data_IF_410478952817
#
_entry.id   IF_410478952817
#
_cell.length_a   1.000
_cell.length_b   1.000
_cell.length_c   1.000
_cell.angle_alpha   90.00
_cell.angle_beta   90.00
_cell.angle_gamma   90.00
#
_symmetry.space_group_name_H-M   'P 1'
#
loop_
_entity.id
_entity.type
_entity.pdbx_description
1 polymer ?
#
# COMPACT_ATOMS: atom_id res chain seq x y z
N UNK A 1 -28.38 46.32 34.23
CA UNK A 1 -28.38 45.85 32.73
C UNK A 1 -27.45 44.60 33.01
N UNK A 2 -27.53 43.37 32.63
CA UNK A 2 -26.58 42.16 33.00
C UNK A 2 -26.23 41.85 31.64
N UNK A 3 -25.16 42.13 30.96
CA UNK A 3 -24.90 41.60 29.68
C UNK A 3 -24.28 40.00 30.03
N UNK A 4 -25.59 39.45 29.25
CA UNK A 4 -24.96 37.82 28.96
C UNK A 4 -23.85 37.99 27.53
N UNK A 5 -23.04 37.30 27.78
CA UNK A 5 -21.84 37.24 26.61
C UNK A 5 -21.87 35.70 26.17
N UNK A 6 -22.51 35.20 25.35
CA UNK A 6 -22.98 33.95 24.54
C UNK A 6 -21.45 33.44 24.16
N UNK A 7 -20.83 32.31 24.46
CA UNK A 7 -19.58 32.21 23.98
C UNK A 7 -20.09 31.20 23.23
N UNK A 8 -20.43 31.28 21.48
CA UNK A 8 -20.60 30.13 20.77
C UNK A 8 -19.20 29.93 20.28
N UNK A 9 -19.32 28.00 20.85
CA UNK A 9 -18.05 27.82 20.43
C UNK A 9 -18.41 27.09 19.41
N UNK A 10 -17.64 27.48 18.07
CA UNK A 10 -17.69 26.51 16.98
C UNK A 10 -16.88 25.49 16.94
N UNK A 11 -17.49 24.31 17.24
CA UNK A 11 -17.07 22.60 16.92
C UNK A 11 -16.64 22.92 15.53
N UNK A 12 -15.39 23.00 14.98
CA UNK A 12 -14.90 22.48 13.73
C UNK A 12 -14.85 21.19 13.71
N UNK A 13 -16.31 20.30 12.75
CA UNK A 13 -16.25 18.96 12.46
C UNK A 13 -14.99 19.29 11.18
N UNK A 14 -14.04 18.77 11.39
CA UNK A 14 -13.05 18.29 10.26
C UNK A 14 -13.37 16.97 9.59
N UNK A 15 -14.06 16.65 8.68
CA UNK A 15 -14.25 15.90 8.15
C UNK A 15 -13.24 15.11 7.22
N UNK A 16 -12.95 14.03 7.62
CA UNK A 16 -11.59 13.15 7.15
C UNK A 16 -12.20 13.65 5.32
N UNK A 17 -11.62 14.42 4.65
CA UNK A 17 -11.72 14.18 3.26
C UNK A 17 -11.16 13.07 2.94
N UNK A 18 -11.58 12.14 1.81
CA UNK A 18 -10.96 11.24 1.05
C UNK A 18 -11.19 12.20 -0.49
N UNK A 19 -10.18 12.20 -1.16
CA UNK A 19 -9.55 12.68 -2.80
C UNK A 19 -9.30 11.46 -3.49
N UNK A 20 -9.80 11.61 -4.75
CA UNK A 20 -9.58 10.57 -5.37
C UNK A 20 -9.05 11.10 -6.88
N UNK A 21 -7.68 10.30 -7.11
CA UNK A 21 -6.80 10.78 -8.34
C UNK A 21 -7.09 9.66 -9.70
N UNK A 22 -6.70 10.23 -10.91
CA UNK A 22 -6.62 8.99 -11.75
C UNK A 22 -5.19 9.34 -12.71
N UNK A 23 -4.49 8.52 -12.92
CA UNK A 23 -3.48 8.33 -13.37
C UNK A 23 -3.37 6.96 -14.44
N UNK A 24 -2.58 7.18 -16.06
CA UNK A 24 -2.23 5.85 -16.52
C UNK A 24 -0.79 5.58 -16.19
N UNK A 25 -1.05 4.09 -16.00
CA UNK A 25 0.06 3.31 -15.68
C UNK A 25 0.42 2.20 -16.56
N UNK A 26 1.25 2.03 -17.58
CA UNK A 26 0.77 0.57 -18.35
C UNK A 26 1.02 -0.85 -17.58
N UNK A 27 0.20 -1.66 -18.53
CA UNK A 27 0.29 -3.29 -17.72
C UNK A 27 0.81 -3.93 -18.79
N UNK A 28 1.30 -5.00 -18.74
CA UNK A 28 1.47 -5.58 -20.42
C UNK A 28 0.05 -6.66 -20.38
N UNK A 29 -0.47 -7.31 -19.01
CA UNK A 29 -1.42 -7.91 -18.96
C UNK A 29 -2.77 -7.24 -19.50
N UNK A 30 -3.15 -5.90 -19.37
CA UNK A 30 -3.99 -5.07 -19.97
C UNK A 30 -4.11 -3.58 -20.34
N UNK A 31 -3.30 -4.06 -21.71
CA UNK A 31 -2.76 -2.59 -22.40
C UNK A 31 -3.58 -1.95 -22.88
N UNK A 32 -5.21 -2.17 -23.04
CA UNK A 32 -5.45 -1.17 -23.43
C UNK A 32 -6.77 -0.76 -22.05
N UNK A 33 -6.54 -0.81 -20.41
CA UNK A 33 -6.99 -0.67 -19.53
C UNK A 33 -5.97 0.20 -18.86
N UNK A 34 -4.91 1.42 -19.20
CA UNK A 34 -4.13 1.75 -18.44
C UNK A 34 -4.35 2.73 -17.22
N UNK A 35 -6.02 2.95 -17.29
CA UNK A 35 -6.52 3.73 -15.67
C UNK A 35 -6.40 3.29 -14.85
N UNK A 36 -5.69 4.05 -13.55
CA UNK A 36 -5.46 3.49 -12.16
C UNK A 36 -6.46 4.41 -11.75
N UNK A 37 -6.97 4.14 -10.60
CA UNK A 37 -7.77 5.02 -9.60
C UNK A 37 -7.19 5.10 -8.24
N UNK A 38 -7.13 5.95 -7.34
CA UNK A 38 -6.62 5.77 -6.26
C UNK A 38 -7.37 6.82 -5.05
N UNK A 39 -7.32 6.27 -4.06
CA UNK A 39 -8.32 7.29 -3.02
C UNK A 39 -7.11 7.48 -2.08
N UNK A 40 -6.92 8.74 -1.89
CA UNK A 40 -6.02 9.82 -1.04
C UNK A 40 -6.98 10.33 0.32
N UNK A 41 -6.55 9.20 1.36
CA UNK A 41 -6.99 9.75 2.58
C UNK A 41 -6.52 10.49 3.64
N UNK A 42 -6.79 11.54 4.30
CA UNK A 42 -5.90 12.55 4.85
C UNK A 42 -6.32 12.71 6.40
N UNK A 43 -5.08 12.76 7.23
CA UNK A 43 -5.22 12.84 8.81
C UNK A 43 -6.62 14.16 9.11
N UNK A 44 -6.86 13.87 10.24
CA UNK A 44 -7.42 15.35 10.95
C UNK A 44 -7.09 16.42 11.15
N UNK A 45 -5.39 16.03 11.13
CA UNK A 45 -4.55 17.57 11.52
C UNK A 45 -3.73 17.34 10.73
N UNK A 46 -3.98 18.01 9.75
CA UNK A 46 -2.48 18.74 8.62
C UNK A 46 -1.32 18.77 9.23
N UNK A 47 -0.25 18.58 9.43
CA UNK A 47 1.05 19.29 9.27
C UNK A 47 1.67 19.60 7.81
N UNK A 48 2.62 20.46 8.02
CA UNK A 48 3.14 21.48 6.55
C UNK A 48 3.23 20.03 5.41
N UNK A 49 3.71 19.06 5.92
CA UNK A 49 4.00 17.71 5.35
C UNK A 49 3.65 16.46 5.67
N UNK A 50 2.58 15.71 4.86
CA UNK A 50 2.43 14.41 5.20
C UNK A 50 3.45 13.58 4.67
N UNK A 51 3.57 12.50 5.97
CA UNK A 51 4.43 11.08 5.53
C UNK A 51 3.35 10.63 4.48
N UNK A 52 3.63 9.63 3.89
CA UNK A 52 2.26 9.16 2.77
C UNK A 52 3.17 7.74 2.78
N UNK A 53 1.87 6.73 3.19
CA UNK A 53 1.59 5.48 2.84
C UNK A 53 0.95 5.16 1.61
N UNK A 54 1.55 4.46 0.62
CA UNK A 54 0.76 4.20 -0.87
C UNK A 54 0.63 2.15 -0.07
N UNK A 55 -1.10 1.90 -0.32
CA UNK A 55 -1.38 0.77 0.22
C UNK A 55 -1.81 0.28 -1.12
N UNK A 56 -2.03 -1.22 -1.58
CA UNK A 56 -2.50 -1.95 -2.39
C UNK A 56 -3.65 -3.19 -1.88
N UNK A 57 -4.24 -3.25 -2.17
CA UNK A 57 -5.37 -4.34 -1.88
C UNK A 57 -5.18 -5.45 -1.96
N UNK A 58 -5.80 -6.40 -1.19
CA UNK A 58 -5.93 -8.22 -1.83
C UNK A 58 -6.68 -8.69 -3.06
N UNK A 59 -6.66 -9.98 -3.62
CA UNK A 59 -7.38 -10.12 -4.37
C UNK A 59 -9.04 -9.96 -4.20
N UNK A 60 -9.32 -9.97 -3.49
CA UNK A 60 -11.05 -9.89 -3.14
C UNK A 60 -11.82 -8.21 -3.61
N UNK A 61 -10.60 -7.44 -4.13
CA UNK A 61 -10.99 -6.20 -4.57
C UNK A 61 -11.74 -6.80 -5.98
N UNK A 62 -12.83 -5.77 -5.96
CA UNK A 62 -13.79 -5.69 -6.81
C UNK A 62 -13.58 -4.17 -7.46
N UNK A 63 -13.22 -4.10 -8.85
CA UNK A 63 -12.83 -2.35 -9.70
C UNK A 63 -14.34 -2.12 -9.53
N UNK A 64 -15.54 -2.59 -9.28
CA UNK A 64 -16.42 -1.87 -9.81
C UNK A 64 -17.05 -1.62 -8.48
N UNK A 65 -16.61 -1.37 -7.11
CA UNK A 65 -17.04 -1.46 -5.72
C UNK A 65 -16.40 -0.52 -5.34
N UNK A 66 -15.20 0.33 -5.96
CA UNK A 66 -14.49 1.36 -5.24
C UNK A 66 -15.18 2.87 -5.36
N UNK A 67 -16.28 3.21 -5.38
CA UNK A 67 -16.93 4.09 -5.52
C UNK A 67 -17.25 4.79 -4.17
N UNK A 68 -17.11 3.92 -3.49
CA UNK A 68 -17.36 4.27 -1.72
C UNK A 68 -16.24 4.13 -1.29
N UNK A 69 -15.15 4.11 -1.81
CA UNK A 69 -14.06 4.35 -0.85
C UNK A 69 -13.45 2.62 -0.78
N UNK A 70 -12.39 2.93 0.10
CA UNK A 70 -11.32 1.63 -0.07
C UNK A 70 -12.39 -0.16 0.52
N UNK A 71 -12.65 -0.86 -0.28
CA UNK A 71 -13.61 -1.82 -0.53
C UNK A 71 -13.28 -3.13 0.36
N UNK A 72 -11.65 -3.52 0.47
CA UNK A 72 -11.29 -4.35 1.27
C UNK A 72 -10.92 -4.24 2.56
N UNK A 73 -11.16 -4.89 3.63
CA UNK A 73 -10.85 -4.72 5.20
C UNK A 73 -9.66 -3.89 5.44
N UNK A 74 -8.35 -4.88 4.67
CA UNK A 74 -6.67 -4.57 5.31
C UNK A 74 -7.15 -2.82 4.44
N UNK A 75 -7.45 -2.31 3.41
CA UNK A 75 -7.47 -1.06 3.01
C UNK A 75 -7.93 -0.06 3.95
N UNK A 76 -8.96 -0.50 4.43
CA UNK A 76 -9.91 0.02 5.53
C UNK A 76 -9.10 0.29 6.66
N UNK A 77 -8.38 -1.12 7.09
CA UNK A 77 -7.93 -0.59 8.28
C UNK A 77 -6.14 0.19 8.57
N UNK A 78 -5.19 0.04 7.10
CA UNK A 78 -5.09 0.96 7.09
C UNK A 78 -5.21 2.49 6.87
N UNK A 79 -6.06 2.45 6.09
CA UNK A 79 -6.36 3.99 5.69
C UNK A 79 -6.72 5.02 7.42
N UNK A 80 -7.42 3.77 8.27
CA UNK A 80 -8.04 4.25 9.70
C UNK A 80 -6.51 4.61 10.91
N UNK A 81 -5.59 3.63 10.88
CA UNK A 81 -4.19 3.37 11.47
C UNK A 81 -3.55 4.59 10.81
N UNK A 82 -3.21 4.98 9.67
CA UNK A 82 -2.14 5.78 8.71
C UNK A 82 -2.55 7.23 9.10
N UNK A 83 -4.09 7.27 9.04
CA UNK A 83 -4.92 8.52 9.42
C UNK A 83 -4.99 9.16 10.83
N UNK A 84 -5.09 8.39 11.81
CA UNK A 84 -4.79 8.53 13.23
C UNK A 84 -3.61 8.45 13.73
N UNK A 85 -2.42 8.21 12.65
CA UNK A 85 -0.88 8.43 13.12
C UNK A 85 -0.56 9.79 12.28
N UNK A 86 -1.21 10.15 11.48
CA UNK A 86 -0.65 11.39 10.88
C UNK A 86 -0.45 11.55 9.85
N UNK A 87 -0.72 9.92 9.26
CA UNK A 87 0.00 10.02 7.51
C UNK A 87 -1.41 10.59 6.74
N UNK A 88 -1.02 10.57 5.50
CA UNK A 88 -1.71 10.17 4.84
C UNK A 88 -1.71 9.14 4.16
N UNK A 89 -2.74 8.56 3.57
CA UNK A 89 -2.88 6.95 3.29
C UNK A 89 -3.55 7.18 1.64
N UNK A 90 -3.13 6.55 0.44
CA UNK A 90 -3.02 6.56 -0.38
C UNK A 90 -3.46 5.28 -1.20
N UNK A 91 -4.63 4.56 -1.72
CA UNK A 91 -5.07 3.11 -2.06
C UNK A 91 -5.43 3.03 -2.86
N UNK A 92 -4.67 2.64 -3.54
CA UNK A 92 -4.25 2.03 -5.62
C UNK A 92 -5.35 0.84 -5.37
N UNK A 93 -6.56 1.41 -6.40
CA UNK A 93 -7.35 0.27 -7.51
C UNK A 93 -6.74 0.06 -8.48
N UNK A 94 -6.22 -1.44 -8.41
CA UNK A 94 -5.34 -1.62 -9.15
C UNK A 94 -6.60 -2.78 -10.18
N UNK A 95 -7.32 -3.10 -9.96
CA UNK A 95 -8.62 -3.43 -10.99
C UNK A 95 -9.19 -2.74 -11.39
N UNK A 96 -9.27 -1.39 -11.17
CA UNK A 96 -9.80 -0.04 -11.70
C UNK A 96 -10.24 -0.48 -12.92
N UNK A 97 -11.72 -0.79 -13.47
CA UNK A 97 -11.76 -0.84 -15.16
C UNK A 97 -11.47 -1.96 -15.69
N UNK A 98 -10.80 -2.77 -15.06
CA UNK A 98 -10.08 -3.98 -15.57
C UNK A 98 -11.00 -5.19 -15.95
N UNK A 99 -10.58 -6.03 -16.80
CA UNK A 99 -11.76 -7.69 -16.50
C UNK A 99 -11.25 -8.66 -15.80
N UNK A 100 -10.98 -8.03 -14.64
CA UNK A 100 -10.36 -8.92 -13.74
C UNK A 100 -11.50 -9.31 -12.79
N UNK A 101 -11.03 -10.69 -12.34
CA UNK A 101 -11.91 -11.49 -11.45
C UNK A 101 -11.59 -11.94 -10.29
N UNK A 102 -11.54 -11.93 -8.72
CA UNK A 102 -10.99 -12.04 -7.87
C UNK A 102 -10.74 -13.84 -7.91
N UNK A 103 -10.99 -14.92 -8.56
CA UNK A 103 -10.76 -16.00 -8.77
C UNK A 103 -9.78 -16.45 -10.11
N UNK A 104 -9.71 -15.31 -11.12
CA UNK A 104 -8.96 -15.78 -11.68
C UNK A 104 -7.23 -14.83 -11.64
N UNK A 105 -6.47 -15.47 -10.89
CA UNK A 105 -4.91 -14.42 -10.39
C UNK A 105 -4.20 -14.52 -11.64
N UNK A 106 -4.24 -15.34 -13.25
CA UNK A 106 -3.45 -15.20 -14.47
C UNK A 106 -4.11 -14.11 -14.65
N UNK A 107 -5.12 -13.18 -14.34
CA UNK A 107 -5.32 -11.83 -15.00
C UNK A 107 -5.26 -10.76 -14.39
N UNK A 108 -5.12 -11.02 -13.08
CA UNK A 108 -4.01 -9.89 -12.26
C UNK A 108 -2.90 -9.11 -12.74
N UNK A 109 -3.11 -7.92 -12.21
CA UNK A 109 -2.20 -6.58 -12.82
C UNK A 109 -0.72 -6.96 -12.46
N UNK A 110 0.13 -6.46 -13.28
CA UNK A 110 1.65 -6.11 -12.88
C UNK A 110 1.89 -4.84 -11.72
N UNK A 111 0.67 -4.82 -10.69
CA UNK A 111 0.46 -3.57 -10.27
C UNK A 111 1.99 -2.70 -8.95
N UNK A 112 2.93 -3.53 -9.30
CA UNK A 112 4.20 -2.48 -8.58
C UNK A 112 4.36 -1.69 -9.43
N UNK A 113 4.48 -1.68 -10.53
CA UNK A 113 4.62 -0.08 -11.77
C UNK A 113 3.85 0.65 -11.01
N UNK A 114 2.63 0.52 -10.79
CA UNK A 114 1.88 1.27 -10.19
C UNK A 114 1.82 2.19 -8.92
N UNK A 115 2.61 1.70 -8.05
CA UNK A 115 3.03 2.08 -6.76
C UNK A 115 4.26 3.61 -7.12
N UNK A 116 5.24 2.80 -8.12
CA UNK A 116 6.07 4.03 -8.35
C UNK A 116 5.58 5.08 -9.23
N UNK A 117 4.65 4.91 -10.50
CA UNK A 117 4.00 5.98 -11.17
C UNK A 117 3.43 6.95 -10.22
N UNK A 118 2.50 5.73 -9.18
CA UNK A 118 1.79 7.07 -8.00
C UNK A 118 3.17 8.02 -7.14
N UNK A 119 4.15 7.21 -6.85
CA UNK A 119 4.90 8.23 -5.80
C UNK A 119 5.52 9.02 -7.12
N UNK A 120 5.90 8.40 -8.24
CA UNK A 120 6.31 9.92 -9.38
C UNK A 120 5.27 10.94 -9.19
N UNK A 121 4.53 10.88 -9.39
CA UNK A 121 3.32 11.63 -9.64
C UNK A 121 2.71 12.68 -8.17
N UNK A 122 2.64 11.75 -6.73
CA UNK A 122 2.62 12.76 -5.68
C UNK A 122 3.78 13.08 -5.33
N UNK A 123 5.31 13.22 -5.68
CA UNK A 123 6.47 13.66 -5.75
C UNK A 123 6.19 15.31 -5.71
N UNK A 124 5.41 15.30 -6.66
CA UNK A 124 5.48 16.87 -7.10
C UNK A 124 3.95 17.76 -6.27
N UNK A 125 3.37 17.31 -5.41
CA UNK A 125 2.48 17.42 -4.66
C UNK A 125 3.34 18.44 -3.28
N UNK A 126 3.03 19.44 -2.99
CA UNK A 126 3.67 20.13 -1.78
C UNK A 126 3.31 19.14 -0.76
N UNK A 127 2.03 19.26 -0.60
CA UNK A 127 1.02 18.54 0.41
C UNK A 127 1.95 17.17 0.93
N UNK A 128 2.84 16.55 0.28
CA UNK A 128 3.62 15.09 0.84
C UNK A 128 5.14 15.50 1.35
N UNK A 129 5.33 14.95 2.47
CA UNK A 129 7.22 14.55 2.59
C UNK A 129 7.52 13.87 1.63
N UNK A 130 8.45 14.08 0.47
CA UNK A 130 9.53 13.69 -0.19
C UNK A 130 10.10 12.22 0.38
N UNK A 131 10.21 12.67 1.71
CA UNK A 131 11.64 11.46 1.85
C UNK A 131 11.06 10.49 2.44
N UNK A 132 9.41 10.81 3.24
CA UNK A 132 8.52 9.41 3.91
C UNK A 132 7.76 8.87 3.08
N UNK A 133 7.62 8.25 2.25
CA UNK A 133 7.01 7.45 1.56
C UNK A 133 7.13 6.00 1.97
N UNK A 134 6.08 5.22 2.19
CA UNK A 134 6.00 4.06 2.39
C UNK A 134 5.19 3.13 1.53
N UNK A 135 4.99 1.99 1.70
CA UNK A 135 4.63 1.06 0.47
C UNK A 135 4.39 0.02 1.23
N UNK A 136 3.04 -0.34 1.20
CA UNK A 136 2.11 -1.74 2.45
C UNK A 136 1.38 -2.22 1.21
N UNK A 137 1.08 -3.35 1.57
CA UNK A 137 -0.11 -4.24 0.69
C UNK A 137 -0.09 -5.91 1.30
N UNK A 138 -1.18 -5.87 0.87
CA UNK A 138 -2.36 -7.51 1.35
C UNK A 138 -2.50 -8.75 0.20
N UNK A 139 -1.80 -9.71 0.67
CA UNK A 139 -2.14 -11.03 -0.26
C UNK A 139 -1.07 -10.80 -1.81
N UNK A 140 -2.35 -10.76 -2.46
CA UNK A 140 -2.09 -10.17 -4.33
C UNK A 140 -1.08 -8.59 -3.79
N UNK A 141 -1.48 -7.53 -2.97
CA UNK A 141 -0.65 -6.79 -3.04
C UNK A 141 0.57 -6.46 -2.32
N UNK A 142 0.59 -7.88 -1.21
CA UNK A 142 1.95 -8.16 -0.47
C UNK A 142 2.72 -8.84 -1.57
N UNK A 143 2.19 -9.80 -2.36
CA UNK A 143 2.99 -9.94 -3.91
C UNK A 143 3.72 -8.46 -4.43
N UNK A 144 2.54 -7.93 -4.45
CA UNK A 144 3.16 -6.73 -5.91
C UNK A 144 4.13 -5.83 -4.97
N UNK A 145 4.30 -5.27 -3.58
CA UNK A 145 5.16 -4.81 -2.71
C UNK A 145 6.52 -5.71 -2.64
N UNK A 146 6.53 -7.05 -2.37
CA UNK A 146 7.62 -7.94 -2.62
C UNK A 146 8.17 -7.84 -3.71
N UNK A 147 7.19 -8.05 -5.18
CA UNK A 147 8.17 -7.78 -6.40
C UNK A 147 9.09 -6.04 -6.48
N UNK A 148 8.61 -5.24 -5.71
CA UNK A 148 9.11 -4.05 -5.85
C UNK A 148 11.03 -3.98 -5.11
N UNK A 149 10.48 -4.75 -4.63
CA UNK A 149 12.26 -5.25 -4.14
C UNK A 149 13.35 -5.67 -5.04
N UNK A 150 12.64 -6.64 -5.91
CA UNK A 150 13.64 -7.28 -7.46
C UNK A 150 13.96 -6.54 -8.03
N UNK A 151 14.89 -7.18 -8.76
CA UNK A 151 15.10 -6.39 -9.99
C UNK A 151 13.35 -6.68 -11.28
N UNK A 152 13.30 -5.61 -11.99
CA UNK A 152 13.93 -4.58 -12.35
C UNK A 152 13.72 -3.35 -11.36
N UNK A 153 13.25 -3.12 -10.31
CA UNK A 153 12.52 -2.23 -9.80
C UNK A 153 13.26 -1.38 -8.86
N UNK A 154 14.09 -2.39 -8.62
CA UNK A 154 14.76 -1.53 -7.04
C UNK A 154 15.91 -1.17 -7.17
N UNK A 155 16.77 -1.42 -8.50
CA UNK A 155 17.67 -0.83 -9.38
C UNK A 155 17.04 -0.03 -10.19
N UNK A 156 16.34 0.35 -10.45
CA UNK A 156 15.63 1.49 -11.41
C UNK A 156 15.48 2.84 -10.19
N UNK A 157 14.81 2.42 -8.91
CA UNK A 157 14.66 3.26 -7.85
C UNK A 157 15.16 3.01 -6.21
N UNK A 158 16.10 2.74 -6.24
CA UNK A 158 17.06 2.16 -5.32
C UNK A 158 16.54 2.96 -3.81
N UNK A 159 16.19 4.06 -3.54
CA UNK A 159 15.92 5.05 -2.47
C UNK A 159 14.10 5.28 -2.73
N UNK A 160 13.85 4.77 -3.28
CA UNK A 160 11.99 5.10 -3.61
C UNK A 160 11.01 5.09 -2.37
N UNK A 161 11.31 3.96 -1.26
CA UNK A 161 10.68 3.69 -0.23
C UNK A 161 11.46 3.85 1.28
N UNK A 162 10.68 4.71 2.35
CA UNK A 162 11.25 5.06 3.45
C UNK A 162 11.28 3.80 4.19
N UNK A 163 10.47 2.94 4.13
CA UNK A 163 9.93 1.71 4.66
C UNK A 163 9.13 0.88 3.92
N UNK A 164 8.70 -0.73 3.40
CA UNK A 164 7.78 -1.30 3.13
C UNK A 164 7.24 -1.91 3.97
N UNK A 165 5.97 -2.54 4.31
CA UNK A 165 5.30 -3.95 4.69
C UNK A 165 4.33 -4.63 4.07
N UNK A 166 4.80 -6.23 3.56
CA UNK A 166 3.73 -7.17 3.06
C UNK A 166 3.54 -8.05 3.84
N UNK A 167 1.99 -8.07 4.05
CA UNK A 167 1.04 -8.82 4.80
C UNK A 167 0.64 -9.86 4.07
N UNK A 168 0.90 -11.04 4.00
CA UNK A 168 0.66 -12.19 3.64
C UNK A 168 1.06 -12.39 2.21
N UNK A 169 2.50 -12.39 1.86
CA UNK A 169 2.67 -12.66 0.23
C UNK A 169 2.86 -14.01 -0.03
N UNK A 170 2.56 -14.02 -1.22
CA UNK A 170 3.68 -15.37 -1.84
C UNK A 170 5.14 -15.16 -1.91
N UNK A 171 5.68 -15.16 -1.29
CA UNK A 171 7.08 -14.96 -1.29
C UNK A 171 8.45 -15.11 -2.77
N UNK A 172 7.84 -16.82 -2.99
CA UNK A 172 8.15 -17.19 -4.15
C UNK A 172 8.09 -16.92 -5.44
N UNK A 173 7.50 -15.45 -5.46
CA UNK A 173 8.11 -14.82 -6.96
C UNK A 173 8.82 -13.88 -6.76
N UNK A 174 9.66 -13.44 -5.99
CA UNK A 174 10.84 -12.46 -6.23
C UNK A 174 12.05 -13.24 -6.78
N UNK A 175 12.51 -12.57 -8.00
CA UNK A 175 13.69 -12.87 -8.71
C UNK A 175 14.77 -12.21 -8.15
N UNK A 176 15.85 -12.68 -7.29
CA UNK A 176 16.89 -11.92 -7.19
C UNK A 176 16.82 -10.94 -6.27
N UNK A 177 16.61 -11.35 -5.38
CA UNK A 177 16.98 -10.05 -4.06
C UNK A 177 17.91 -9.39 -3.93
N UNK A 178 18.08 -8.10 -3.85
CA UNK A 178 19.46 -7.04 -4.08
C UNK A 178 19.33 -6.49 -2.75
N UNK A 179 20.78 -5.63 -2.52
CA UNK A 179 20.43 -5.16 -1.38
C UNK A 179 19.98 -4.18 -1.41
N UNK A 180 19.10 -3.51 -0.58
CA UNK A 180 17.95 -2.88 -0.26
C UNK A 180 18.47 -1.79 0.99
N UNK A 181 18.25 -0.38 0.51
CA UNK A 181 17.94 0.94 1.29
C UNK A 181 17.63 0.99 2.11
N UNK A 182 16.52 0.69 2.33
CA UNK A 182 15.20 0.50 2.96
C UNK A 182 15.03 -0.77 4.09
N UNK A 183 14.12 -0.31 4.81
CA UNK A 183 13.84 -1.54 6.03
C UNK A 183 12.85 -2.42 5.53
N UNK A 184 12.71 -3.68 5.37
CA UNK A 184 11.38 -4.47 4.83
C UNK A 184 10.67 -5.63 5.90
N UNK A 185 8.90 -5.57 5.75
CA UNK A 185 8.51 -6.14 7.30
C UNK A 185 7.82 -7.19 6.77
N UNK A 186 7.89 -8.27 6.30
CA UNK A 186 6.75 -9.25 6.35
C UNK A 186 6.08 -10.10 7.23
N UNK A 187 4.99 -10.07 6.48
CA UNK A 187 3.81 -10.41 7.89
C UNK A 187 3.37 -11.91 7.50
N UNK A 188 3.19 -12.82 8.12
CA UNK A 188 2.31 -14.10 7.52
C UNK A 188 1.66 -14.73 8.49
N UNK A 189 0.23 -15.53 8.26
CA UNK A 189 -0.05 -16.04 9.53
C UNK A 189 0.83 -17.54 9.43
N UNK A 190 0.38 -18.67 10.59
CA UNK A 190 1.80 -19.56 10.88
C UNK A 190 0.23 -20.79 9.79
N UNK A 191 -0.69 -20.50 10.22
CA UNK A 191 -2.53 -21.57 9.31
C UNK A 191 -2.38 -20.69 7.74
N UNK A 192 -1.56 -19.75 6.93
CA UNK A 192 -1.57 -19.42 5.64
C UNK A 192 -1.47 -20.67 4.48
N UNK A 193 -2.58 -19.96 3.66
CA UNK A 193 -3.44 -21.03 2.49
C UNK A 193 -1.14 -21.01 1.68
N UNK A 194 -0.59 -20.00 2.34
CA UNK A 194 0.94 -19.62 1.40
C UNK A 194 2.03 -20.24 2.27
N UNK A 195 2.79 -20.88 1.58
CA UNK A 195 3.72 -21.51 2.31
C UNK A 195 4.77 -20.49 3.36
N UNK A 196 5.07 -20.50 4.25
CA UNK A 196 6.15 -19.62 5.00
C UNK A 196 7.31 -20.23 4.33
N UNK A 197 8.03 -21.43 4.61
CA UNK A 197 9.38 -21.31 3.61
C UNK A 197 9.74 -20.21 2.82
N UNK A 198 9.30 -20.19 1.70
CA UNK A 198 9.56 -19.71 0.58
C UNK A 198 9.93 -17.68 1.32
N UNK A 199 9.18 -17.29 2.50
CA UNK A 199 9.35 -15.75 3.29
C UNK A 199 10.64 -16.19 4.51
N UNK A 200 10.94 -17.29 4.84
CA UNK A 200 12.21 -17.56 5.49
C UNK A 200 13.39 -17.51 4.51
N UNK A 201 13.21 -18.25 3.88
CA UNK A 201 14.16 -18.40 2.37
C UNK A 201 14.53 -16.71 2.25
N UNK A 202 13.75 -16.28 1.62
CA UNK A 202 13.84 -14.86 1.03
C UNK A 202 14.26 -14.08 2.56
N UNK A 203 13.96 -13.82 3.57
CA UNK A 203 14.08 -13.00 4.59
C UNK A 203 16.14 -13.53 5.22
N UNK A 204 16.12 -14.69 4.56
CA UNK A 204 17.80 -15.16 4.50
C UNK A 204 18.61 -14.68 3.52
N UNK A 205 17.99 -14.62 2.84
CA UNK A 205 18.87 -14.05 1.49
C UNK A 205 18.85 -12.77 1.47
N UNK A 206 18.29 -11.96 1.77
CA UNK A 206 18.26 -10.36 2.12
C UNK A 206 19.02 -9.70 3.39
N UNK A 207 18.92 -10.57 4.51
CA UNK A 207 20.03 -10.40 5.52
C UNK A 207 21.76 -10.74 4.77
N UNK A 208 21.82 -11.76 4.15
CA UNK A 208 23.06 -11.82 3.62
C UNK A 208 23.52 -10.85 2.75
N UNK A 209 22.43 -9.85 1.91
CA UNK A 209 23.03 -8.61 1.28
C UNK A 209 23.31 -7.49 2.43
N UNK A 210 22.65 -8.41 3.56
CA UNK A 210 23.35 -7.02 4.88
C UNK A 210 21.89 -5.44 4.91
N UNK A 211 20.93 -6.04 4.33
CA UNK A 211 19.66 -5.51 4.22
C UNK A 211 18.47 -5.44 5.24
N UNK A 212 18.11 -4.28 6.01
CA UNK A 212 17.10 -4.70 7.12
C UNK A 212 15.67 -5.41 6.71
N UNK A 213 15.50 -6.64 7.02
CA UNK A 213 14.11 -7.13 7.10
C UNK A 213 14.07 -8.30 8.76
N UNK A 214 12.31 -8.18 8.51
CA UNK A 214 12.00 -9.18 9.46
C UNK A 214 11.16 -9.57 8.89
N UNK A 215 10.70 -11.33 9.08
CA UNK A 215 9.62 -11.75 8.91
C UNK A 215 8.97 -12.19 10.63
N UNK A 216 7.87 -11.74 10.29
CA UNK A 216 7.03 -12.19 11.31
C UNK A 216 6.13 -13.50 11.25
N UNK A 217 5.96 -14.33 11.76
CA UNK A 217 4.96 -15.02 11.87
C UNK A 217 3.72 -15.03 13.14
N UNK A 218 2.33 -14.63 12.91
CA UNK A 218 1.52 -14.77 13.83
C UNK A 218 1.13 -16.34 14.05
N UNK A 219 1.22 -16.34 15.12
CA UNK A 219 0.84 -18.36 15.80
C UNK A 219 -0.38 -18.15 15.20
N UNK A 220 -1.20 -19.42 14.77
CA UNK A 220 -2.64 -19.88 14.82
C UNK A 220 -3.53 -18.94 14.07
N UNK A 221 -2.86 -18.17 13.00
CA UNK A 221 -3.18 -17.33 12.43
C UNK A 221 -3.53 -17.63 11.07
N UNK A 222 -4.92 -17.68 9.93
CA UNK A 222 -4.97 -17.82 8.89
C UNK A 222 -4.80 -16.62 7.56
N UNK A 223 -4.85 -17.15 6.43
CA UNK A 223 -4.65 -15.91 5.41
C UNK A 223 -5.21 -14.51 5.79
N UNK A 224 -6.73 -14.21 6.50
CA UNK A 224 -7.41 -13.63 6.53
C UNK A 224 -7.36 -13.20 8.23
N UNK A 225 -6.29 -12.96 8.42
CA UNK A 225 -6.02 -11.86 9.85
C UNK A 225 -6.11 -10.50 9.73
N UNK A 226 -6.25 -9.74 8.44
CA UNK A 226 -6.14 -8.39 8.14
C UNK A 226 -7.47 -8.08 8.91
#
# INVERSE_FOLDING_TARGET
MKIYLFFFIFFSFSVSSAEYLKFNSYDKRHPNYPEVLVEISFPKKISEKLPLIISQHGSTRDGKKFKDGATDEYSTRIIKAGTEAGFAVAVIDAFYKKPVKPTDKTKFPTAAEYAYNLRKLLLKDSRFDKNNFFYTGFSYGASQVLKSIGTPYNEQHPNAWRAISSAEPACNKIHQPIKLSFPVLIIKGEESHYYIEPCQILEEELLKTKSKVKLIIIPKVNHFFS
#
